data_IF_695491315509
#
_entry.id   IF_695491315509
#
_cell.length_a   1.000
_cell.length_b   1.000
_cell.length_c   1.000
_cell.angle_alpha   90.00
_cell.angle_beta   90.00
_cell.angle_gamma   90.00
#
_symmetry.space_group_name_H-M   'P 1'
#
loop_
_entity.id
_entity.type
_entity.pdbx_description
1 polymer ?
#
# COMPACT_ATOMS: atom_id res chain seq x y z
N UNK A 1 -76.95 3.33 -2.14
CA UNK A 1 -76.16 3.17 -0.95
C UNK A 1 -75.08 2.22 -1.08
N UNK A 2 -73.90 3.08 -0.23
CA UNK A 2 -72.32 2.88 -0.96
C UNK A 2 -72.19 1.14 -0.39
N UNK A 3 -71.04 1.08 -1.45
CA UNK A 3 -69.85 0.14 -1.53
C UNK A 3 -69.03 0.55 -0.98
N UNK A 4 -68.18 0.36 0.00
CA UNK A 4 -67.10 1.29 0.87
C UNK A 4 -65.81 0.01 0.47
N UNK A 5 -64.69 1.00 0.50
CA UNK A 5 -63.09 0.52 0.23
C UNK A 5 -62.96 -0.47 0.49
N UNK A 6 -61.86 -1.29 -0.14
CA UNK A 6 -60.52 -2.06 0.42
C UNK A 6 -59.54 -1.44 -0.71
N UNK A 7 -58.57 -0.71 0.29
CA UNK A 7 -57.44 -0.64 -0.39
C UNK A 7 -56.75 -1.53 -1.18
N UNK A 8 -55.85 -1.30 -2.17
CA UNK A 8 -55.20 -1.96 -2.81
C UNK A 8 -53.69 -1.33 -2.42
N UNK A 9 -52.66 -1.24 -1.51
CA UNK A 9 -51.63 -0.67 -1.86
C UNK A 9 -50.78 -0.17 -2.52
N UNK A 10 -49.96 1.34 -3.01
CA UNK A 10 -49.20 1.70 -4.40
C UNK A 10 -47.84 2.28 -3.93
N UNK A 11 -46.81 1.28 -4.74
CA UNK A 11 -45.60 1.99 -4.82
C UNK A 11 -44.65 1.40 -4.15
N UNK A 12 -44.05 0.14 -4.79
CA UNK A 12 -42.69 0.44 -4.27
C UNK A 12 -41.80 0.99 -5.13
N UNK A 13 -41.56 2.25 -5.22
CA UNK A 13 -40.86 2.96 -6.13
C UNK A 13 -39.71 2.38 -6.62
N UNK A 14 -39.56 2.80 -7.77
CA UNK A 14 -38.35 2.21 -8.98
C UNK A 14 -37.23 2.47 -7.48
N UNK A 15 -36.81 3.36 -7.02
CA UNK A 15 -35.99 3.52 -5.83
C UNK A 15 -35.54 2.49 -4.55
N UNK A 16 -36.86 1.77 -4.50
CA UNK A 16 -36.63 0.55 -3.39
C UNK A 16 -36.36 -0.57 -4.54
N UNK A 17 -36.87 -0.57 -5.67
CA UNK A 17 -36.41 -2.00 -6.57
C UNK A 17 -34.70 -2.18 -6.74
N UNK A 18 -34.48 -0.88 -7.05
CA UNK A 18 -33.04 -0.49 -7.28
C UNK A 18 -32.17 -0.87 -5.64
N UNK A 19 -32.77 -0.77 -5.24
CA UNK A 19 -31.64 -0.65 -3.88
C UNK A 19 -31.71 -2.37 -2.99
N UNK A 20 -32.65 -2.96 -3.64
CA UNK A 20 -33.24 -4.17 -3.10
C UNK A 20 -32.72 -5.34 -4.67
N UNK A 21 -32.28 -5.05 -5.46
CA UNK A 21 -31.50 -5.70 -6.61
C UNK A 21 -30.29 -5.86 -5.99
N UNK A 22 -29.76 -4.34 -5.61
CA UNK A 22 -28.49 -3.95 -4.99
C UNK A 22 -27.92 -5.09 -4.22
N UNK A 23 -28.95 -5.00 -2.90
CA UNK A 23 -28.34 -6.05 -1.54
C UNK A 23 -28.54 -7.13 -2.00
N UNK A 24 -29.03 -7.78 -2.89
CA UNK A 24 -29.15 -8.87 -3.55
C UNK A 24 -27.76 -9.40 -3.86
N UNK A 25 -27.48 -8.19 -5.16
CA UNK A 25 -26.38 -8.44 -6.03
C UNK A 25 -24.79 -8.77 -4.82
N UNK A 26 -25.13 -7.44 -3.75
CA UNK A 26 -24.14 -7.71 -2.80
C UNK A 26 -24.02 -8.74 -1.85
N UNK A 27 -24.92 -9.43 -1.60
CA UNK A 27 -24.92 -10.78 -1.12
C UNK A 27 -24.04 -11.91 -1.49
N UNK A 28 -24.89 -12.12 -2.43
CA UNK A 28 -24.19 -13.43 -3.59
C UNK A 28 -22.98 -12.85 -4.07
N UNK A 29 -22.30 -11.53 -4.23
CA UNK A 29 -20.88 -11.44 -4.24
C UNK A 29 -20.18 -12.12 -3.08
N UNK A 30 -20.78 -11.73 -1.92
CA UNK A 30 -19.88 -12.24 -0.32
C UNK A 30 -19.98 -13.69 0.12
N UNK A 31 -21.17 -13.99 -0.66
CA UNK A 31 -20.93 -15.27 -0.59
C UNK A 31 -19.95 -16.37 -1.65
N UNK A 32 -19.90 -15.59 -2.50
CA UNK A 32 -18.80 -16.01 -4.08
C UNK A 32 -17.40 -15.71 -2.87
N UNK A 33 -17.53 -14.35 -2.44
CA UNK A 33 -16.26 -13.71 -1.76
C UNK A 33 -15.69 -14.72 -0.59
N UNK A 34 -16.79 -14.98 0.25
CA UNK A 34 -16.43 -16.08 1.59
C UNK A 34 -16.06 -17.59 0.89
N UNK A 35 -16.27 -18.19 -0.46
CA UNK A 35 -16.24 -19.31 -0.88
C UNK A 35 -14.90 -19.63 -1.30
N UNK A 36 -14.54 -18.09 -2.14
CA UNK A 36 -13.05 -17.81 -2.47
C UNK A 36 -12.41 -17.83 -1.71
N UNK A 37 -12.51 -16.65 -0.49
CA UNK A 37 -11.41 -17.39 0.23
C UNK A 37 -10.86 -18.47 0.87
N UNK A 38 -12.33 -19.24 1.17
CA UNK A 38 -11.98 -20.33 1.66
C UNK A 38 -11.21 -21.38 1.21
N UNK A 39 -11.25 -21.48 -0.25
CA UNK A 39 -10.99 -22.34 -1.36
C UNK A 39 -9.46 -22.07 -1.09
N UNK A 40 -8.47 -20.69 -1.29
CA UNK A 40 -7.65 -20.26 -1.34
C UNK A 40 -7.05 -20.29 -0.17
N UNK A 41 -7.50 -20.44 1.21
CA UNK A 41 -6.46 -20.86 2.23
C UNK A 41 -6.65 -22.18 2.46
N UNK A 42 -7.74 -22.95 2.10
CA UNK A 42 -7.18 -24.67 1.86
C UNK A 42 -6.54 -24.71 1.08
N UNK A 43 -6.13 -24.48 0.05
CA UNK A 43 -5.56 -24.82 -1.14
C UNK A 43 -4.35 -24.36 -0.90
N UNK A 44 -3.75 -23.64 0.05
CA UNK A 44 -2.49 -22.65 0.23
C UNK A 44 -1.25 -23.66 0.68
N UNK A 45 -0.65 -23.15 -0.47
CA UNK A 45 0.96 -24.33 0.17
C UNK A 45 1.73 -24.18 1.60
N UNK A 46 2.06 -25.28 1.91
CA UNK A 46 2.50 -25.76 3.30
C UNK A 46 3.50 -24.34 3.25
N UNK A 47 4.22 -24.42 2.04
CA UNK A 47 5.62 -22.88 2.40
C UNK A 47 4.84 -21.48 1.99
N UNK A 48 3.87 -21.56 1.74
CA UNK A 48 2.91 -20.31 1.59
C UNK A 48 2.62 -19.84 3.27
N UNK A 49 1.85 -21.02 3.79
CA UNK A 49 1.91 -21.29 5.71
C UNK A 49 3.08 -20.57 6.01
N UNK A 50 4.25 -21.26 5.76
CA UNK A 50 5.57 -21.19 6.75
C UNK A 50 6.03 -19.59 6.70
N UNK A 51 5.87 -19.57 5.37
CA UNK A 51 6.26 -17.64 5.24
C UNK A 51 5.10 -16.71 5.66
N UNK A 52 4.28 -17.21 5.76
CA UNK A 52 3.14 -16.27 5.91
C UNK A 52 3.13 -16.14 7.64
N UNK A 53 3.34 -17.71 8.25
CA UNK A 53 3.77 -17.81 9.77
C UNK A 53 5.17 -16.88 10.43
N UNK A 54 5.83 -16.76 9.42
CA UNK A 54 7.23 -15.91 9.73
C UNK A 54 7.10 -14.59 9.71
N UNK A 55 5.79 -14.51 9.57
CA UNK A 55 5.45 -13.03 9.24
C UNK A 55 4.18 -12.37 10.11
N UNK A 56 3.98 -13.23 11.51
CA UNK A 56 3.16 -12.58 12.38
C UNK A 56 4.45 -11.83 13.15
N UNK A 57 3.27 -11.47 14.48
CA UNK A 57 4.46 -10.82 15.40
C UNK A 57 5.17 -11.41 16.29
N UNK A 58 5.94 -11.11 16.70
CA UNK A 58 6.88 -11.89 17.71
C UNK A 58 6.26 -12.58 18.59
N UNK A 59 6.73 -14.02 18.96
CA UNK A 59 6.07 -14.35 20.44
C UNK A 59 5.49 -16.17 19.93
N UNK A 60 5.20 -16.67 21.10
CA UNK A 60 5.12 -18.03 21.30
C UNK A 60 4.39 -18.89 19.98
N UNK A 61 3.11 -17.85 19.77
CA UNK A 61 2.07 -18.45 18.44
C UNK A 61 3.10 -18.26 17.14
N UNK A 62 4.15 -17.39 16.79
CA UNK A 62 4.36 -17.35 15.83
C UNK A 62 5.23 -18.70 15.97
N UNK A 63 6.65 -18.60 16.93
CA UNK A 63 7.48 -19.97 16.60
C UNK A 63 6.73 -21.16 16.77
N UNK A 64 5.46 -21.49 16.99
CA UNK A 64 4.59 -22.68 17.04
C UNK A 64 3.74 -23.19 15.77
N UNK A 65 3.62 -21.62 15.16
CA UNK A 65 2.67 -21.94 13.51
C UNK A 65 4.29 -22.23 12.70
N UNK A 66 5.29 -21.27 13.43
CA UNK A 66 6.97 -21.78 11.99
C UNK A 66 6.99 -23.68 11.99
N UNK A 67 7.31 -24.02 13.20
CA UNK A 67 7.43 -25.35 13.67
C UNK A 67 6.53 -26.43 12.92
N UNK A 68 5.67 -26.32 13.40
CA UNK A 68 4.18 -26.96 12.47
C UNK A 68 4.10 -26.71 10.48
N UNK A 69 4.31 -25.47 10.29
CA UNK A 69 4.32 -25.68 9.12
C UNK A 69 5.85 -26.13 8.06
N UNK A 70 6.87 -25.79 9.26
CA UNK A 70 8.45 -26.28 8.54
C UNK A 70 8.52 -27.82 7.99
N UNK A 71 7.36 -28.65 8.52
CA UNK A 71 7.64 -29.81 8.30
C UNK A 71 7.42 -30.15 6.80
N UNK A 72 8.31 -30.82 5.93
CA UNK A 72 7.80 -31.17 4.34
C UNK A 72 7.89 -30.18 3.45
N UNK A 73 8.16 -29.55 4.13
CA UNK A 73 8.42 -28.01 3.10
C UNK A 73 9.34 -28.40 1.88
N UNK A 74 9.16 -27.96 0.68
CA UNK A 74 10.14 -27.67 -0.45
C UNK A 74 11.00 -26.06 -0.28
N UNK A 75 11.59 -26.45 0.62
CA UNK A 75 12.73 -25.04 1.05
C UNK A 75 13.01 -24.14 -0.50
N UNK A 76 13.20 -24.71 -1.43
CA UNK A 76 13.42 -23.75 -2.79
C UNK A 76 12.16 -23.18 -3.02
N UNK A 77 10.66 -24.12 -3.00
CA UNK A 77 10.23 -22.91 -3.04
C UNK A 77 9.17 -22.07 -1.84
N UNK A 78 10.12 -22.16 -0.70
CA UNK A 78 9.74 -20.83 0.38
C UNK A 78 10.80 -20.03 0.34
N UNK A 79 11.99 -20.10 -0.43
CA UNK A 79 12.80 -19.08 -1.08
C UNK A 79 11.92 -17.92 -2.12
N UNK A 80 11.72 -18.91 -3.11
CA UNK A 80 11.08 -18.37 -3.91
C UNK A 80 9.69 -17.56 -3.32
N UNK A 81 9.02 -17.75 -2.44
CA UNK A 81 8.22 -17.32 -1.53
C UNK A 81 8.66 -15.70 -0.93
N UNK A 82 9.64 -15.78 0.07
CA UNK A 82 9.86 -15.24 0.42
C UNK A 82 10.68 -14.25 -0.28
N UNK A 83 11.06 -14.61 -1.83
CA UNK A 83 11.44 -13.26 -2.79
C UNK A 83 10.34 -12.34 -3.30
N UNK A 84 9.07 -13.06 -3.51
CA UNK A 84 7.94 -12.85 -4.36
C UNK A 84 7.00 -11.79 -3.33
N UNK A 85 7.58 -12.00 -2.04
CA UNK A 85 6.61 -11.34 -1.12
C UNK A 85 7.84 -10.22 -0.34
N UNK A 86 8.76 -10.62 -0.54
CA UNK A 86 9.78 -9.65 0.02
C UNK A 86 10.28 -9.58 1.78
N UNK A 87 10.14 -10.75 2.04
CA UNK A 87 10.27 -11.33 3.53
C UNK A 87 11.43 -11.80 3.77
N UNK A 88 12.33 -11.90 3.44
CA UNK A 88 13.99 -12.63 3.73
C UNK A 88 13.90 -12.37 5.27
N UNK A 89 14.28 -11.68 6.01
CA UNK A 89 14.28 -10.96 6.64
C UNK A 89 13.32 -11.38 7.88
N UNK A 90 12.22 -11.67 7.98
CA UNK A 90 10.76 -11.71 8.76
C UNK A 90 10.93 -13.63 9.02
N UNK A 91 11.81 -14.23 7.34
CA UNK A 91 11.76 -15.71 7.67
C UNK A 91 12.76 -16.10 8.20
N UNK A 92 14.09 -15.28 7.82
CA UNK A 92 15.10 -15.87 8.38
C UNK A 92 15.14 -14.87 10.24
N UNK A 93 14.11 -14.44 10.56
CA UNK A 93 14.53 -14.07 12.32
C UNK A 93 13.46 -14.83 12.51
N UNK A 94 12.30 -15.18 12.10
CA UNK A 94 10.87 -16.68 12.09
C UNK A 94 11.98 -17.57 12.47
N UNK A 95 12.18 -18.17 11.41
CA UNK A 95 13.10 -19.22 11.53
C UNK A 95 13.97 -19.79 12.99
N UNK A 96 14.81 -18.65 13.28
CA UNK A 96 15.44 -18.55 14.13
C UNK A 96 15.10 -18.43 15.59
N UNK A 97 14.05 -17.73 15.62
CA UNK A 97 13.16 -17.85 17.01
C UNK A 97 12.38 -18.87 17.44
N UNK A 98 11.92 -19.67 16.19
CA UNK A 98 11.20 -21.21 16.37
C UNK A 98 12.18 -21.92 16.15
N UNK A 99 13.21 -22.21 16.30
CA UNK A 99 14.25 -23.54 16.50
C UNK A 99 14.23 -24.05 15.02
N UNK A 100 13.80 -23.48 14.37
CA UNK A 100 13.70 -24.55 12.68
C UNK A 100 14.79 -24.00 12.55
N UNK A 101 16.05 -25.26 11.58
CA UNK A 101 17.00 -25.25 10.97
C UNK A 101 16.88 -25.97 9.45
N UNK A 102 16.47 -25.05 8.39
CA UNK A 102 16.58 -25.10 7.08
C UNK A 102 17.90 -26.32 6.65
N UNK A 103 18.18 -26.85 5.46
CA UNK A 103 19.07 -27.29 4.97
C UNK A 103 20.32 -26.04 4.78
N UNK A 104 21.24 -26.53 4.80
CA UNK A 104 22.38 -25.91 4.76
C UNK A 104 22.83 -24.68 3.99
N UNK A 105 22.22 -24.71 2.42
CA UNK A 105 21.98 -24.31 1.42
C UNK A 105 21.11 -23.16 1.57
N UNK A 106 20.31 -23.44 2.01
CA UNK A 106 19.07 -22.30 1.90
C UNK A 106 19.66 -21.52 3.73
N UNK A 107 20.23 -22.15 4.39
CA UNK A 107 20.52 -21.15 5.45
C UNK A 107 21.75 -19.84 5.08
N UNK A 108 22.52 -20.72 3.99
CA UNK A 108 23.47 -19.37 3.50
C UNK A 108 23.12 -18.79 2.53
N UNK A 109 21.78 -19.09 2.02
CA UNK A 109 20.96 -18.20 0.91
C UNK A 109 20.16 -17.28 1.53
N UNK A 110 19.74 -17.37 2.62
CA UNK A 110 19.03 -16.87 3.63
C UNK A 110 19.87 -15.44 4.52
N UNK A 111 21.27 -16.27 4.53
CA UNK A 111 22.08 -15.00 5.52
C UNK A 111 22.87 -14.27 4.07
N UNK A 112 23.07 -14.63 3.21
CA UNK A 112 23.36 -13.94 1.90
C UNK A 112 22.45 -12.78 2.07
N UNK A 113 20.99 -13.30 1.39
CA UNK A 113 19.65 -12.35 1.23
C UNK A 113 19.90 -11.23 2.59
N UNK A 114 19.58 -11.81 3.82
CA UNK A 114 19.60 -10.84 5.08
C UNK A 114 21.10 -9.56 4.94
N UNK A 115 22.35 -9.86 4.44
CA UNK A 115 23.57 -9.32 4.95
C UNK A 115 23.11 -8.35 3.79
N UNK A 116 23.13 -8.54 2.78
CA UNK A 116 22.28 -7.21 0.97
C UNK A 116 21.06 -6.89 1.80
N UNK A 117 19.56 -6.93 2.57
CA UNK A 117 19.01 -6.24 3.10
C UNK A 117 19.21 -5.41 4.46
N UNK A 118 20.30 -5.97 4.61
CA UNK A 118 20.87 -4.70 6.03
C UNK A 118 21.90 -3.78 5.52
N UNK A 119 22.57 -4.31 4.66
CA UNK A 119 23.23 -3.41 4.13
C UNK A 119 22.71 -1.67 3.38
N UNK A 120 21.84 -2.38 2.46
CA UNK A 120 20.32 -1.53 1.92
C UNK A 120 19.60 -0.50 2.94
N UNK A 121 19.46 -1.22 4.10
CA UNK A 121 18.74 -0.79 5.07
C UNK A 121 19.31 0.24 5.91
N UNK A 122 20.75 0.20 6.34
CA UNK A 122 21.92 1.16 7.06
C UNK A 122 21.51 2.22 6.10
N UNK A 123 22.29 2.20 4.78
CA UNK A 123 22.37 3.21 3.92
C UNK A 123 20.92 4.43 4.09
N UNK A 124 19.43 3.52 3.69
CA UNK A 124 18.39 4.49 3.53
C UNK A 124 18.22 5.02 4.72
N UNK A 125 18.80 4.40 5.82
CA UNK A 125 18.46 4.64 7.49
C UNK A 125 19.32 5.94 7.59
N UNK A 126 20.55 5.93 7.50
CA UNK A 126 21.30 7.45 7.06
C UNK A 126 20.96 8.45 6.55
N UNK A 127 20.54 7.67 4.87
CA UNK A 127 20.17 8.46 3.83
C UNK A 127 19.08 9.99 4.49
N UNK A 128 18.18 8.97 5.17
CA UNK A 128 16.72 9.59 6.08
C UNK A 128 16.74 10.67 7.33
N UNK A 129 17.92 9.98 7.93
CA UNK A 129 18.68 10.66 9.15
C UNK A 129 19.09 12.55 8.31
N UNK A 130 19.74 11.88 7.08
CA UNK A 130 20.67 13.02 6.48
C UNK A 130 19.44 13.70 5.85
N UNK A 131 18.24 13.81 5.45
CA UNK A 131 17.51 14.34 4.57
C UNK A 131 16.66 15.27 5.60
N UNK A 132 16.32 14.18 6.53
CA UNK A 132 15.52 15.26 8.03
C UNK A 132 16.20 16.32 8.41
N UNK A 133 17.50 16.50 8.70
CA UNK A 133 18.44 17.22 9.03
C UNK A 133 18.23 18.42 7.49
N UNK A 134 18.20 18.45 6.63
CA UNK A 134 18.12 19.15 5.50
C UNK A 134 16.92 19.14 5.45
N UNK A 135 15.65 19.00 5.28
CA UNK A 135 14.20 19.22 5.28
C UNK A 135 13.83 20.37 6.61
N UNK A 136 14.42 20.09 7.78
CA UNK A 136 14.36 21.12 8.85
C UNK A 136 14.93 21.92 8.73
N UNK A 137 16.11 22.03 8.33
CA UNK A 137 17.42 23.09 8.27
C UNK A 137 16.60 24.54 6.77
N UNK A 138 15.98 23.75 6.11
CA UNK A 138 15.24 24.79 4.70
C UNK A 138 14.25 24.79 5.65
N UNK A 139 13.06 24.50 6.70
CA UNK A 139 12.10 24.71 7.32
C UNK A 139 11.18 24.73 6.37
N UNK A 140 10.64 23.41 6.20
CA UNK A 140 9.81 22.54 5.29
C UNK A 140 9.44 21.17 6.35
N UNK A 141 8.35 21.84 6.46
CA UNK A 141 7.95 20.43 7.78
C UNK A 141 7.64 19.23 6.31
N UNK A 142 8.16 18.17 7.45
CA UNK A 142 8.06 16.79 6.72
C UNK A 142 7.32 15.50 7.01
N UNK A 143 6.87 14.37 6.97
CA UNK A 143 6.61 13.17 7.21
C UNK A 143 7.38 12.25 6.64
N UNK A 144 8.16 11.09 7.29
CA UNK A 144 8.90 9.46 6.67
C UNK A 144 7.90 8.87 6.69
N UNK A 145 7.27 8.31 5.94
CA UNK A 145 6.20 7.90 6.61
C UNK A 145 6.39 6.12 6.36
N UNK A 146 7.14 5.64 5.63
CA UNK A 146 7.78 4.39 5.91
C UNK A 146 9.54 3.99 5.86
N UNK A 147 9.93 2.43 5.77
CA UNK A 147 11.02 2.40 5.83
C UNK A 147 11.98 2.31 6.89
N UNK A 148 12.77 3.09 6.81
CA UNK A 148 13.64 3.60 8.43
C UNK A 148 12.80 3.70 10.05
N UNK A 149 11.46 4.65 9.62
CA UNK A 149 10.86 5.46 10.46
C UNK A 149 10.05 4.02 10.80
N UNK A 150 9.50 3.28 9.93
CA UNK A 150 8.55 2.35 10.61
C UNK A 150 9.35 1.16 11.24
N UNK A 151 10.62 1.04 10.69
CA UNK A 151 11.44 -0.12 11.29
C UNK A 151 11.87 0.34 12.64
N UNK A 152 12.11 1.75 12.96
CA UNK A 152 12.18 2.10 14.31
C UNK A 152 11.27 1.77 15.17
N UNK A 153 9.90 2.27 14.44
CA UNK A 153 8.60 2.03 15.89
C UNK A 153 8.42 0.84 15.93
N UNK A 154 8.23 -0.31 14.78
CA UNK A 154 7.79 -1.36 15.20
C UNK A 154 8.59 -3.00 15.03
N UNK A 155 8.99 -2.58 14.56
CA UNK A 155 11.07 -3.72 14.41
C UNK A 155 12.01 -3.33 15.18
N UNK A 156 12.40 -4.60 15.80
CA UNK A 156 14.17 -4.24 17.01
C UNK A 156 15.24 -4.29 16.19
N UNK A 157 15.29 -4.44 14.73
CA UNK A 157 16.50 -4.91 14.12
C UNK A 157 16.61 -4.31 12.64
N UNK A 158 17.63 -3.52 11.58
CA UNK A 158 17.57 -3.28 10.12
C UNK A 158 17.58 -4.28 9.52
N UNK A 159 17.54 -5.53 9.97
CA UNK A 159 17.92 -6.71 9.36
C UNK A 159 16.29 -7.40 8.55
N UNK A 160 14.99 -6.93 9.42
CA UNK A 160 13.68 -7.76 9.11
C UNK A 160 13.40 -7.35 7.96
N UNK A 161 12.88 -6.16 7.94
CA UNK A 161 12.12 -5.28 7.06
C UNK A 161 12.47 -4.93 5.74
N UNK A 162 11.70 -4.98 4.09
CA UNK A 162 12.90 -5.21 3.07
C UNK A 162 12.22 -3.59 2.62
N UNK A 163 12.89 -2.82 2.67
CA UNK A 163 12.46 -1.32 2.21
C UNK A 163 13.65 -0.90 0.74
N UNK A 164 13.46 -0.11 -0.22
CA UNK A 164 13.81 0.04 -1.05
C UNK A 164 13.88 1.87 -1.89
N UNK A 165 13.22 2.48 -0.99
CA UNK A 165 13.01 3.73 -1.31
C UNK A 165 12.92 4.30 0.10
N UNK A 166 12.99 5.94 0.15
CA UNK A 166 12.52 7.04 1.41
C UNK A 166 11.30 7.20 1.26
N UNK A 167 10.07 7.27 1.32
CA UNK A 167 8.44 8.01 1.41
C UNK A 167 8.72 9.18 2.53
N UNK A 168 8.64 10.30 1.62
CA UNK A 168 8.84 10.94 2.41
C UNK A 168 7.25 12.02 2.11
N UNK A 169 6.69 12.78 2.90
CA UNK A 169 4.92 13.60 2.34
C UNK A 169 5.74 14.78 3.06
N UNK A 170 4.81 15.61 2.25
CA UNK A 170 5.04 16.92 2.46
C UNK A 170 3.89 17.86 1.87
N UNK A 171 3.50 19.12 2.37
CA UNK A 171 2.04 19.49 1.91
C UNK A 171 2.52 20.19 0.65
N UNK A 172 1.43 20.02 -0.15
CA UNK A 172 1.05 20.46 -1.43
C UNK A 172 1.78 22.21 -1.48
N UNK A 173 1.63 23.10 -0.55
CA UNK A 173 1.90 24.49 -0.97
C UNK A 173 3.59 24.24 -0.42
N UNK A 174 4.30 23.48 -0.19
CA UNK A 174 5.67 23.49 -0.11
C UNK A 174 6.29 22.41 -0.93
N UNK A 175 5.39 22.02 -1.71
CA UNK A 175 6.19 20.87 -3.28
C UNK A 175 7.51 21.48 -3.70
N UNK A 176 7.26 22.79 -3.67
CA UNK A 176 8.23 23.07 -4.77
C UNK A 176 9.71 23.86 -4.02
N UNK A 177 9.34 24.16 -2.57
CA UNK A 177 10.53 24.37 -1.72
C UNK A 177 11.28 22.67 -1.73
N UNK A 178 10.32 21.39 -1.35
CA UNK A 178 10.70 20.41 -1.04
C UNK A 178 11.70 19.75 -2.39
N UNK A 179 10.95 19.91 -3.46
CA UNK A 179 11.98 19.43 -4.81
C UNK A 179 13.74 20.85 -4.85
N UNK A 180 13.48 21.92 -4.72
CA UNK A 180 14.34 22.30 -4.66
C UNK A 180 15.37 21.87 -3.13
N UNK A 181 15.48 21.46 -2.54
CA UNK A 181 16.14 20.71 -1.36
C UNK A 181 16.59 19.58 -1.42
N UNK A 182 15.99 18.94 -2.61
CA UNK A 182 16.47 17.35 -3.14
C UNK A 182 17.58 17.47 -3.96
N UNK A 183 16.60 18.33 -4.83
CA UNK A 183 17.91 18.77 -6.23
C UNK A 183 19.15 19.40 -5.90
N UNK A 184 18.86 20.23 -4.94
CA UNK A 184 20.43 20.93 -4.32
C UNK A 184 21.17 19.34 -3.44
N UNK A 185 20.44 18.87 -2.98
CA UNK A 185 20.87 17.44 -1.77
C UNK A 185 21.29 16.41 -3.47
N UNK A 186 21.50 16.75 -4.56
CA UNK A 186 22.21 15.70 -5.84
C UNK A 186 20.94 14.75 -6.02
N UNK A 187 19.41 14.77 -5.77
CA UNK A 187 18.71 14.24 -6.55
C UNK A 187 18.09 14.78 -7.44
N UNK A 188 17.71 13.71 -8.33
CA UNK A 188 17.33 14.39 -10.20
C UNK A 188 15.84 13.69 -9.90
N UNK A 189 14.66 14.28 -10.95
CA UNK A 189 12.86 13.29 -11.21
C UNK A 189 13.79 12.27 -11.94
N UNK A 190 12.96 11.19 -11.38
CA UNK A 190 12.98 9.76 -12.40
C UNK A 190 11.70 9.33 -12.50
N UNK A 191 11.79 10.21 -13.94
CA UNK A 191 12.04 10.30 -15.05
C UNK A 191 12.53 11.73 -14.89
N UNK A 192 13.87 12.19 -15.78
CA UNK A 192 14.08 13.62 -15.87
C UNK A 192 13.42 14.42 -16.54
N UNK A 193 12.45 15.09 -16.05
CA UNK A 193 11.55 15.83 -16.24
C UNK A 193 12.37 17.70 -16.17
N UNK A 194 11.22 18.21 -17.06
CA UNK A 194 11.53 19.71 -17.05
C UNK A 194 10.99 20.82 -15.79
N UNK A 195 11.50 21.20 -15.04
CA UNK A 195 10.65 21.58 -13.97
C UNK A 195 9.32 22.18 -14.26
N UNK A 196 8.05 21.96 -13.65
CA UNK A 196 7.02 22.36 -14.29
C UNK A 196 6.92 23.97 -13.83
N UNK A 197 6.22 24.89 -14.46
CA UNK A 197 6.12 26.25 -14.34
C UNK A 197 4.54 25.96 -13.36
N UNK A 198 4.52 27.25 -12.71
CA UNK A 198 3.28 27.59 -11.97
C UNK A 198 1.62 27.26 -11.51
N UNK A 199 1.49 27.37 -12.88
CA UNK A 199 -0.03 26.42 -13.58
C UNK A 199 0.00 25.27 -13.77
N UNK A 200 1.38 24.62 -14.29
CA UNK A 200 2.07 23.02 -13.76
C UNK A 200 1.80 22.32 -13.04
N UNK A 201 2.70 22.66 -11.79
CA UNK A 201 2.90 22.41 -10.32
C UNK A 201 1.14 22.21 -9.91
N UNK A 202 0.20 22.79 -10.22
CA UNK A 202 -0.76 23.24 -9.59
C UNK A 202 -1.72 22.17 -10.19
N UNK A 203 -1.40 21.61 -11.69
CA UNK A 203 -2.27 20.60 -12.22
C UNK A 203 -1.84 19.16 -12.01
N UNK A 204 -0.36 18.90 -11.79
CA UNK A 204 0.63 17.95 -11.41
C UNK A 204 0.27 17.83 -10.05
N UNK A 205 -0.05 18.12 -9.02
CA UNK A 205 -0.80 18.32 -7.46
C UNK A 205 -2.24 18.08 -7.32
N UNK A 206 -2.66 18.30 -8.55
CA UNK A 206 -4.14 17.58 -8.35
C UNK A 206 -4.19 16.29 -9.06
N UNK A 207 -3.73 16.17 -9.80
CA UNK A 207 -3.61 14.72 -10.64
C UNK A 207 -2.35 13.48 -10.32
N UNK A 208 -1.43 14.21 -9.52
CA UNK A 208 -0.43 12.93 -9.21
C UNK A 208 -0.57 12.87 -7.30
N UNK A 209 0.10 11.69 -6.92
CA UNK A 209 0.40 12.09 -5.26
C UNK A 209 1.90 11.87 -5.05
N UNK A 210 2.79 11.50 -6.24
CA UNK A 210 4.44 11.88 -5.48
C UNK A 210 4.99 12.25 -6.50
N UNK A 211 6.02 12.16 -6.37
CA UNK A 211 7.66 12.62 -7.25
C UNK A 211 8.41 11.52 -6.82
N UNK A 212 9.04 10.57 -7.70
CA UNK A 212 9.94 10.08 -7.94
C UNK A 212 11.58 10.66 -8.18
N UNK A 213 12.39 10.72 -7.07
CA UNK A 213 13.74 11.52 -7.79
C UNK A 213 14.87 10.19 -7.36
N UNK A 214 15.84 10.00 -7.86
CA UNK A 214 16.98 9.38 -7.58
C UNK A 214 17.95 10.26 -7.68
N UNK A 215 18.80 9.74 -6.64
CA UNK A 215 20.28 10.26 -5.99
C UNK A 215 21.09 10.10 -7.48
N UNK A 216 21.89 10.78 -7.80
CA UNK A 216 23.16 10.95 -8.86
C UNK A 216 23.91 10.17 -8.84
N UNK A 217 24.66 9.98 -7.30
CA UNK A 217 26.02 9.82 -7.23
C UNK A 217 25.70 7.70 -6.32
N UNK A 218 24.60 7.86 -5.85
CA UNK A 218 24.22 6.82 -5.12
C UNK A 218 23.31 5.83 -5.76
N UNK A 219 22.13 6.05 -6.37
CA UNK A 219 21.13 5.86 -6.92
C UNK A 219 20.34 5.47 -5.81
N UNK A 220 20.11 5.95 -4.64
CA UNK A 220 19.15 5.96 -3.60
C UNK A 220 17.68 6.40 -4.19
N UNK A 221 16.63 6.14 -3.94
CA UNK A 221 15.19 6.54 -4.36
C UNK A 221 14.33 7.13 -3.49
N UNK A 222 13.77 8.43 -3.56
CA UNK A 222 12.96 9.43 -2.86
C UNK A 222 11.87 9.20 -3.09
N UNK A 223 10.44 9.10 -3.09
CA UNK A 223 9.32 9.39 -3.56
C UNK A 223 8.62 10.69 -2.19
N UNK A 224 8.64 11.51 -3.03
CA UNK A 224 8.34 12.62 -2.64
C UNK A 224 6.71 12.66 -2.77
N UNK A 225 5.98 12.36 -1.87
CA UNK A 225 4.40 12.78 -1.91
C UNK A 225 4.02 13.58 -0.81
N UNK A 226 2.65 14.14 -2.12
CA UNK A 226 2.39 15.56 -1.43
C UNK A 226 0.15 14.66 -1.16
N UNK A 227 0.13 14.03 -1.32
CA UNK A 227 -1.24 13.22 -1.38
C UNK A 227 -0.45 11.51 -1.02
N UNK A 228 -1.59 11.27 0.03
CA UNK A 228 -1.12 9.82 0.71
C UNK A 228 -1.63 8.13 -0.12
N UNK A 229 -2.79 9.10 -1.06
CA UNK A 229 -3.48 7.72 -1.99
C UNK A 229 -3.71 8.21 -3.30
N UNK A 230 -3.93 7.71 -4.61
CA UNK A 230 -4.28 8.17 -5.45
C UNK A 230 -5.53 8.55 -5.76
N UNK A 231 -6.25 8.27 -4.66
CA UNK A 231 -8.12 8.34 -4.65
C UNK A 231 -8.77 8.54 -3.34
N UNK A 232 -9.22 9.80 -3.20
CA UNK A 232 -10.12 9.54 -1.79
C UNK A 232 -10.83 8.92 -1.25
N UNK A 233 -11.21 7.85 -2.10
CA UNK A 233 -11.55 6.30 -1.72
C UNK A 233 -10.74 5.75 -0.63
N UNK A 234 -9.53 5.59 -0.90
CA UNK A 234 -8.75 4.80 0.00
C UNK A 234 -8.10 5.64 1.64
N UNK A 235 -8.03 7.11 1.42
CA UNK A 235 -7.77 7.85 2.66
C UNK A 235 -8.29 9.43 2.21
N UNK A 236 -8.96 9.86 2.98
CA UNK A 236 -9.09 11.58 2.87
C UNK A 236 -7.91 12.08 3.31
N UNK A 237 -6.66 12.31 2.65
CA UNK A 237 -5.52 13.50 3.27
C UNK A 237 -5.96 15.19 4.13
N UNK A 238 -6.83 15.35 3.40
CA UNK A 238 -7.84 16.32 4.38
C UNK A 238 -8.18 16.29 5.58
N UNK A 239 -8.33 14.96 6.00
CA UNK A 239 -8.27 14.43 7.54
C UNK A 239 -7.20 14.15 8.33
N UNK A 240 -6.45 14.65 8.07
CA UNK A 240 -4.99 14.27 8.98
C UNK A 240 -4.68 15.44 9.56
N UNK A 241 -4.19 15.38 11.04
CA UNK A 241 -4.11 16.52 11.78
C UNK A 241 -2.94 17.34 11.60
N UNK A 242 -1.99 17.25 10.74
CA UNK A 242 -0.75 17.74 10.22
C UNK A 242 0.23 17.66 11.46
N UNK A 243 0.26 16.82 12.59
CA UNK A 243 1.23 16.75 14.17
C UNK A 243 2.01 16.07 13.07
N UNK A 244 3.15 15.48 13.94
CA UNK A 244 3.99 15.01 13.76
C UNK A 244 4.55 14.22 14.87
N UNK A 245 4.79 12.83 15.23
CA UNK A 245 5.64 12.31 16.03
C UNK A 245 6.99 12.16 15.87
N UNK A 246 8.51 12.08 16.04
CA UNK A 246 9.71 12.36 16.24
C UNK A 246 9.75 10.84 16.42
N UNK A 247 10.59 10.26 15.78
CA UNK A 247 11.34 8.36 16.38
C UNK A 247 13.13 9.00 15.65
N UNK A 248 14.19 8.23 16.77
CA UNK A 248 15.35 8.55 16.25
C UNK A 248 16.00 7.48 15.27
N UNK A 249 16.75 8.12 14.23
CA UNK A 249 17.33 7.40 13.29
C UNK A 249 18.63 7.61 13.21
N UNK A 250 19.80 6.81 13.48
CA UNK A 250 21.12 7.52 13.36
C UNK A 250 21.31 8.22 14.31
N UNK A 251 21.06 8.82 15.96
CA UNK A 251 20.80 9.71 16.05
C UNK A 251 20.34 11.07 16.07
N UNK A 252 19.56 10.89 15.27
CA UNK A 252 19.06 12.09 14.41
C UNK A 252 16.56 12.23 14.90
N UNK A 253 16.14 13.20 15.22
CA UNK A 253 15.01 13.23 15.38
C UNK A 253 14.29 13.27 14.47
N UNK A 254 13.68 12.14 13.45
CA UNK A 254 13.04 11.80 12.45
C UNK A 254 11.58 12.44 12.42
N UNK A 255 10.77 13.34 11.98
CA UNK A 255 9.27 13.43 11.79
C UNK A 255 8.64 12.29 10.98
N UNK A 256 7.47 11.60 11.70
CA UNK A 256 6.80 10.69 10.99
C UNK A 256 5.05 11.26 11.39
N UNK A 257 4.43 10.34 11.29
CA UNK A 257 3.19 10.53 11.39
C UNK A 257 2.69 9.59 12.67
N UNK A 258 1.59 10.56 13.63
CA UNK A 258 1.33 9.82 14.63
C UNK A 258 0.95 8.29 14.09
N UNK A 259 0.53 7.14 15.42
CA UNK A 259 0.49 6.05 15.46
C UNK A 259 -0.85 5.52 14.31
N UNK A 260 -2.18 6.65 14.74
CA UNK A 260 -3.57 6.18 14.12
C UNK A 260 -3.25 6.54 12.06
N UNK A 261 -2.59 8.13 12.11
CA UNK A 261 -2.16 8.33 10.73
C UNK A 261 -1.41 7.71 10.01
N UNK A 262 -0.64 6.98 10.58
CA UNK A 262 0.26 5.81 10.15
C UNK A 262 -0.28 4.64 9.72
N UNK A 263 -1.06 3.95 10.60
CA UNK A 263 -1.87 2.92 10.75
C UNK A 263 -2.68 3.19 9.45
N UNK A 264 -3.58 4.34 9.11
CA UNK A 264 -4.28 4.31 8.33
C UNK A 264 -3.99 4.24 6.66
N UNK A 265 -2.81 5.40 6.70
CA UNK A 265 -1.55 5.26 5.85
C UNK A 265 -1.30 3.75 5.05
N UNK A 266 -0.89 3.07 5.64
CA UNK A 266 -0.41 1.62 5.76
C UNK A 266 -1.59 0.63 5.05
N UNK A 267 -3.01 1.15 6.06
CA UNK A 267 -4.14 0.44 5.40
C UNK A 267 -4.34 1.00 3.83
N UNK A 268 -4.64 2.17 3.36
CA UNK A 268 -4.69 2.47 2.29
C UNK A 268 -3.49 2.17 0.92
N UNK A 269 -2.79 2.07 1.63
CA UNK A 269 -1.32 2.01 0.77
C UNK A 269 -1.52 0.60 0.40
N UNK A 270 -1.46 -0.58 1.08
CA UNK A 270 -1.66 -1.97 1.20
C UNK A 270 -3.01 -2.06 -0.05
N UNK A 271 -4.00 -1.63 0.41
CA UNK A 271 -5.16 -1.40 -0.61
C UNK A 271 -5.05 -0.89 -1.55
N UNK A 272 -4.22 -0.35 -1.80
CA UNK A 272 -4.43 0.23 -3.29
C UNK A 272 -3.34 -0.59 -3.80
N UNK A 273 -2.69 -1.49 -3.67
CA UNK A 273 -2.13 -2.96 -4.22
C UNK A 273 -2.56 -4.05 -3.63
N UNK A 274 -3.62 -4.01 -3.18
CA UNK A 274 -4.62 -5.45 -3.43
C UNK A 274 -3.65 -6.43 -2.18
N UNK A 275 -2.48 -6.42 -1.38
CA UNK A 275 -1.58 -6.38 -0.33
C UNK A 275 -1.00 -7.60 -1.45
N UNK A 276 -0.99 -7.39 -2.48
CA UNK A 276 -0.48 -8.65 -3.27
C UNK A 276 1.08 -9.03 -2.72
N UNK A 277 2.11 -8.57 -1.43
CA UNK A 277 2.79 -9.07 -0.95
C UNK A 277 2.32 -8.60 0.95
N UNK A 278 3.04 -10.07 0.99
CA UNK A 278 2.74 -10.49 2.60
C UNK A 278 3.61 -9.13 3.39
N UNK A 279 4.83 -8.75 2.80
CA UNK A 279 5.39 -7.54 3.67
C UNK A 279 4.48 -6.37 3.97
N UNK A 280 3.74 -5.37 3.41
CA UNK A 280 2.69 -4.65 3.94
C UNK A 280 2.07 -5.34 4.53
N UNK A 281 1.14 -6.67 4.75
CA UNK A 281 0.66 -7.05 6.22
C UNK A 281 1.52 -6.98 7.18
N UNK A 282 2.71 -7.93 7.31
CA UNK A 282 3.65 -7.73 7.94
C UNK A 282 4.03 -6.60 8.93
N UNK A 283 4.16 -5.31 8.29
CA UNK A 283 4.41 -4.27 8.31
C UNK A 283 3.25 -3.78 9.37
N UNK A 284 1.88 -3.83 8.82
CA UNK A 284 0.66 -3.45 9.81
C UNK A 284 0.66 -4.59 10.91
N UNK A 285 1.17 -6.04 10.82
CA UNK A 285 0.89 -6.32 12.11
C UNK A 285 2.06 -6.27 13.08
N UNK A 286 3.01 -6.02 12.99
CA UNK A 286 4.24 -5.33 13.45
C UNK A 286 3.81 -3.96 14.21
N UNK A 287 3.52 -3.38 13.35
CA UNK A 287 2.48 -1.55 13.99
C UNK A 287 1.45 -2.49 15.01
N UNK A 288 0.42 -3.14 15.15
CA UNK A 288 -0.26 -3.36 15.62
C UNK A 288 0.17 -4.60 16.78
N UNK A 289 1.59 -4.78 17.04
CA UNK A 289 2.04 -5.16 18.00
C UNK A 289 2.38 -4.59 19.19
N UNK A 290 2.41 -3.33 18.95
CA UNK A 290 2.97 -2.07 19.82
C UNK A 290 2.45 -2.44 21.15
N UNK A 291 2.68 -2.46 22.02
CA UNK A 291 2.55 -2.23 23.57
C UNK A 291 1.53 -1.41 23.47
N UNK A 292 0.13 -1.44 23.93
CA UNK A 292 -0.96 -0.52 24.43
C UNK A 292 -1.49 -0.41 22.98
N UNK A 293 -1.17 -0.78 22.00
CA UNK A 293 -2.28 -0.56 20.55
C UNK A 293 -3.38 -0.58 20.84
N UNK A 294 -4.27 0.17 20.80
CA UNK A 294 -5.73 0.33 21.02
C UNK A 294 -6.43 -0.04 19.58
N UNK A 295 -6.81 -1.30 18.68
CA UNK A 295 -7.32 -1.68 17.87
C UNK A 295 -8.57 -0.51 16.98
N UNK A 296 -9.42 -0.21 18.31
CA UNK A 296 -10.90 0.29 18.18
C UNK A 296 -10.31 1.83 17.83
N UNK A 297 -9.33 2.18 18.66
CA UNK A 297 -9.05 3.60 18.48
C UNK A 297 -8.69 3.93 17.10
N UNK A 298 -7.90 2.84 16.57
CA UNK A 298 -6.98 2.93 15.46
C UNK A 298 -7.89 2.74 13.87
N UNK A 299 -8.69 1.76 14.29
CA UNK A 299 -9.92 1.84 13.54
C UNK A 299 -10.75 3.05 13.19
N UNK A 300 -11.26 4.09 14.12
CA UNK A 300 -12.15 4.74 14.54
C UNK A 300 -11.43 5.96 14.08
N UNK A 301 -9.62 6.11 13.81
CA UNK A 301 -9.11 7.23 13.42
C UNK A 301 -9.04 6.83 12.25
N UNK A 302 -8.75 5.53 11.38
CA UNK A 302 -9.07 5.51 9.99
C UNK A 302 -10.50 5.66 9.64
N UNK A 303 -11.73 5.07 10.28
CA UNK A 303 -12.78 6.12 9.49
C UNK A 303 -13.24 7.06 9.83
N UNK A 304 -12.68 7.88 10.91
CA UNK A 304 -13.09 9.41 10.06
C UNK A 304 -11.64 10.07 9.28
N UNK A 305 -10.66 9.45 9.15
CA UNK A 305 -9.46 9.50 8.19
C UNK A 305 -10.23 9.11 6.32
N UNK A 306 -11.52 8.70 6.60
CA UNK A 306 -12.25 7.50 5.58
C UNK A 306 -11.58 6.64 5.05
N UNK A 307 -10.64 6.14 5.51
CA UNK A 307 -9.62 4.78 5.19
C UNK A 307 -10.52 3.63 5.90
N UNK A 308 -11.66 3.71 6.28
CA UNK A 308 -12.65 2.57 7.14
C UNK A 308 -12.70 1.51 5.94
N UNK A 309 -12.66 1.24 5.31
CA UNK A 309 -12.70 0.11 3.83
C UNK A 309 -11.42 -0.70 3.66
N UNK A 310 -10.71 0.73 3.51
CA UNK A 310 -8.72 -0.10 3.82
C UNK A 310 -8.69 -0.70 4.89
N UNK A 311 -8.86 0.17 5.97
CA UNK A 311 -8.84 -1.09 7.65
C UNK A 311 -9.25 -1.43 7.74
N UNK A 312 -10.29 -2.53 7.38
CA UNK A 312 -11.26 -3.24 7.42
C UNK A 312 -11.10 -4.55 6.83
N UNK A 313 -10.70 -4.48 5.65
CA UNK A 313 -9.98 -5.00 4.84
C UNK A 313 -8.75 -5.55 5.62
N UNK A 314 -7.65 -4.59 5.66
CA UNK A 314 -6.23 -4.75 6.37
C UNK A 314 -6.49 -5.51 7.88
N UNK A 315 -7.15 -5.60 8.49
CA UNK A 315 -7.40 -6.02 10.00
C UNK A 315 -7.93 -7.62 9.74
N UNK A 316 -8.96 -7.51 8.56
CA UNK A 316 -9.14 -9.35 8.52
C UNK A 316 -8.27 -9.74 8.09
N UNK A 317 -7.18 -9.65 7.16
CA UNK A 317 -6.43 -10.19 6.06
C UNK A 317 -5.20 -10.32 7.85
N UNK A 318 -5.32 -9.17 8.48
CA UNK A 318 -3.54 -9.75 9.59
C UNK A 318 -4.36 -10.94 10.37
N UNK A 319 -5.82 -10.61 10.75
CA UNK A 319 -6.30 -11.66 12.13
C UNK A 319 -6.02 -13.31 11.01
N UNK A 320 -6.49 -13.26 9.64
CA UNK A 320 -6.90 -14.44 9.15
C UNK A 320 -5.45 -15.18 8.56
N UNK A 321 -4.66 -14.20 8.15
CA UNK A 321 -3.14 -14.57 7.89
C UNK A 321 -1.85 -14.86 9.10
N UNK A 322 -1.95 -13.39 9.93
CA UNK A 322 -1.12 -13.17 10.86
C UNK A 322 -1.46 -13.53 11.77
N UNK A 323 -2.57 -14.05 12.43
CA UNK A 323 -2.79 -14.24 13.73
C UNK A 323 -3.22 -13.14 14.74
N UNK A 324 -3.23 -12.54 14.14
CA UNK A 324 -3.38 -11.12 14.51
C UNK A 324 -5.00 -10.59 15.95
N UNK A 325 -4.71 -10.77 16.50
CA UNK A 325 -6.47 -10.99 17.83
C UNK A 325 -6.84 -10.12 17.72
N UNK A 326 -8.05 -9.74 17.24
CA UNK A 326 -8.69 -8.95 17.24
C UNK A 326 -9.94 -8.80 18.47
N UNK A 327 -10.20 -7.70 19.06
CA UNK A 327 -11.78 -7.41 20.13
C UNK A 327 -12.87 -8.75 19.14
N UNK A 328 -13.69 -9.16 19.45
CA UNK A 328 -14.51 -9.92 19.10
C UNK A 328 -15.37 -9.21 18.10
N UNK A 329 -15.89 -8.10 19.52
CA UNK A 329 -16.75 -7.02 18.77
C UNK A 329 -16.39 -6.32 17.39
N UNK A 330 -15.25 -5.94 17.44
CA UNK A 330 -14.46 -5.31 15.82
C UNK A 330 -14.44 -6.57 14.94
N UNK A 331 -13.77 -7.39 15.60
CA UNK A 331 -14.00 -8.81 14.66
C UNK A 331 -14.90 -8.82 13.67
N UNK A 332 -16.34 -8.76 14.19
CA UNK A 332 -17.77 -8.85 13.84
C UNK A 332 -18.41 -8.37 13.11
N UNK A 333 -17.66 -6.97 13.29
CA UNK A 333 -17.62 -5.66 13.07
C UNK A 333 -17.72 -5.68 11.41
N UNK A 334 -15.82 -6.09 11.23
CA UNK A 334 -15.94 -6.00 10.24
C UNK A 334 -15.63 -6.92 9.14
N UNK A 335 -16.61 -7.65 8.97
CA UNK A 335 -16.72 -8.76 8.45
C UNK A 335 -18.28 -8.43 7.47
N UNK A 336 -18.10 -7.29 6.44
CA UNK A 336 -19.40 -7.29 5.93
C UNK A 336 -19.05 -8.03 4.41
N UNK A 337 -19.75 -8.22 3.23
CA UNK A 337 -19.85 -8.16 2.76
C UNK A 337 -19.43 -7.50 1.49
N UNK A 338 -19.11 -6.30 1.37
CA UNK A 338 -17.87 -5.64 0.65
C UNK A 338 -16.41 -5.37 1.12
N UNK A 339 -16.34 -5.93 2.36
CA UNK A 339 -14.92 -6.02 3.18
C UNK A 339 -14.49 -7.46 2.54
N UNK A 340 -15.38 -8.45 2.58
CA UNK A 340 -15.30 -9.69 2.59
C UNK A 340 -14.74 -10.24 1.34
N UNK A 341 -15.58 -9.34 -0.33
CA UNK A 341 -15.14 -9.36 -1.40
C UNK A 341 -13.94 -8.64 -1.71
N UNK A 342 -13.23 -8.42 -1.13
CA UNK A 342 -11.76 -7.18 -1.09
C UNK A 342 -10.70 -8.29 -0.79
N UNK A 343 -11.01 -8.93 0.54
CA UNK A 343 -10.40 -10.14 0.67
C UNK A 343 -9.93 -10.95 0.28
N UNK A 344 -11.00 -11.53 -0.68
CA UNK A 344 -10.79 -12.73 -1.71
C UNK A 344 -10.09 -12.28 -2.62
N UNK A 345 -9.87 -11.03 -3.15
CA UNK A 345 -9.52 -10.42 -4.09
C UNK A 345 -7.68 -10.72 -3.86
N UNK A 346 -7.50 -9.97 -2.87
CA UNK A 346 -6.42 -9.92 -1.75
C UNK A 346 -5.37 -11.41 -1.37
N UNK A 347 -6.27 -12.33 -1.05
CA UNK A 347 -5.65 -13.56 -0.90
C UNK A 347 -5.73 -14.19 -1.99
N UNK A 348 -6.65 -13.86 -3.54
CA UNK A 348 -6.18 -14.11 -4.91
C UNK A 348 -4.70 -14.07 -5.39
N UNK A 349 -4.68 -12.51 -4.81
CA UNK A 349 -3.38 -11.94 -5.26
C UNK A 349 -1.95 -12.33 -4.30
N UNK A 350 -2.37 -12.67 -3.52
CA UNK A 350 -1.30 -13.35 -2.54
C UNK A 350 -0.86 -14.70 -2.83
N UNK A 351 -2.02 -15.16 -2.92
CA UNK A 351 -1.89 -16.89 -2.94
C UNK A 351 -1.89 -17.41 -4.47
N UNK A 352 -2.65 -17.02 -5.17
CA UNK A 352 -2.89 -17.90 -6.46
C UNK A 352 -2.21 -16.81 -7.85
N UNK A 353 -0.57 -17.13 -7.23
CA UNK A 353 0.13 -16.58 -8.47
C UNK A 353 1.51 -16.85 -8.53
N UNK A 354 1.48 -18.12 -7.77
CA UNK A 354 3.28 -18.70 -7.76
C UNK A 354 4.31 -17.63 -8.28
N UNK A 355 5.44 -17.30 -7.66
CA UNK A 355 6.41 -16.33 -8.27
C UNK A 355 6.07 -15.16 -9.16
N UNK A 356 5.03 -15.08 -10.49
CA UNK A 356 4.94 -13.98 -11.00
C UNK A 356 4.09 -12.97 -9.83
N UNK A 357 5.07 -11.71 -10.22
CA UNK A 357 4.25 -10.42 -10.23
C UNK A 357 2.74 -10.57 -11.06
N UNK A 358 1.83 -10.52 -10.59
CA UNK A 358 0.79 -10.07 -11.48
C UNK A 358 0.86 -8.81 -11.63
N UNK A 359 0.91 -8.47 -12.76
CA UNK A 359 1.07 -7.15 -13.86
C UNK A 359 0.38 -6.34 -12.70
N UNK A 360 1.06 -5.31 -11.98
CA UNK A 360 0.51 -4.18 -11.21
C UNK A 360 0.08 -3.50 -12.04
N UNK A 361 0.07 -3.15 -13.38
CA UNK A 361 -0.80 -2.38 -14.48
C UNK A 361 -1.85 -2.93 -14.65
N UNK A 362 -2.36 -4.51 -14.94
CA UNK A 362 -3.48 -5.18 -15.55
C UNK A 362 -4.48 -5.02 -14.62
N UNK A 363 -3.67 -5.62 -13.28
CA UNK A 363 -4.85 -5.63 -11.93
C UNK A 363 -5.39 -4.20 -11.75
N UNK A 364 -4.59 -3.23 -11.43
CA UNK A 364 -4.86 -1.97 -11.05
C UNK A 364 -6.22 -1.32 -12.61
N UNK A 365 -6.14 -1.38 -13.59
CA UNK A 365 -6.92 -1.35 -14.50
C UNK A 365 -8.46 -1.46 -14.32
N UNK A 366 -8.39 -3.19 -14.36
CA UNK A 366 -9.60 -4.01 -14.24
C UNK A 366 -10.50 -3.82 -13.05
N UNK A 367 -10.06 -3.42 -11.48
CA UNK A 367 -9.99 -2.99 -10.70
C UNK A 367 -10.08 -1.83 -10.23
N UNK A 368 -9.46 -0.83 -10.90
CA UNK A 368 -9.50 0.41 -10.68
C UNK A 368 -11.44 1.05 -10.90
N UNK A 369 -11.96 0.00 -12.37
CA UNK A 369 -12.94 0.27 -12.96
C UNK A 369 -13.90 -0.21 -12.36
N UNK A 370 -13.80 -1.65 -11.44
CA UNK A 370 -14.61 -2.13 -10.99
C UNK A 370 -14.91 -1.49 -9.36
N UNK A 371 -13.81 -0.98 -9.03
CA UNK A 371 -14.01 0.23 -7.49
C UNK A 371 -14.83 1.29 -8.25
N UNK A 372 -14.94 1.82 -9.44
CA UNK A 372 -16.07 2.91 -9.83
C UNK A 372 -17.42 2.22 -9.71
N UNK A 373 -17.56 1.12 -9.97
CA UNK A 373 -18.96 0.69 -10.03
C UNK A 373 -19.83 0.44 -8.20
N UNK A 374 -18.64 0.60 -7.45
CA UNK A 374 -19.38 0.56 -6.35
C UNK A 374 -19.94 1.67 -5.79
N UNK A 375 -21.15 1.21 -5.10
CA UNK A 375 -22.04 2.64 -4.70
C UNK A 375 -21.36 3.52 -3.69
N UNK A 376 -21.50 4.83 -3.37
CA UNK A 376 -21.09 5.48 -1.87
C UNK A 376 -20.10 6.53 -2.14
N UNK A 377 -19.38 7.43 -3.48
CA UNK A 377 -18.77 7.76 -3.79
C UNK A 377 -19.49 9.68 -3.61
N UNK A 378 -18.66 10.24 -3.09
CA UNK A 378 -19.07 11.75 -3.23
C UNK A 378 -19.96 12.55 -4.57
N UNK A 379 -20.39 13.27 -5.05
CA UNK A 379 -20.80 13.90 -6.65
C UNK A 379 -19.26 14.59 -6.91
N UNK A 380 -18.95 13.84 -8.23
CA UNK A 380 -17.91 14.45 -8.62
C UNK A 380 -16.45 13.84 -8.85
N UNK A 381 -16.63 12.81 -7.71
CA UNK A 381 -15.43 11.89 -7.66
C UNK A 381 -15.39 10.63 -9.16
N UNK A 382 -15.74 10.74 -9.24
CA UNK A 382 -15.77 9.60 -10.75
C UNK A 382 -14.94 10.26 -11.64
N UNK A 383 -15.68 11.88 -12.24
CA UNK A 383 -15.07 12.58 -13.19
C UNK A 383 -13.92 13.40 -12.64
N UNK A 384 -13.44 13.45 -11.59
CA UNK A 384 -11.86 13.23 -10.85
C UNK A 384 -10.73 12.24 -11.28
N UNK A 385 -11.50 11.13 -10.80
CA UNK A 385 -11.04 9.88 -11.02
C UNK A 385 -10.62 9.21 -12.28
N UNK A 386 -11.54 9.70 -13.63
CA UNK A 386 -11.20 9.22 -15.01
C UNK A 386 -10.48 10.56 -15.40
N UNK A 387 -10.74 11.89 -14.95
CA UNK A 387 -9.57 12.72 -15.80
C UNK A 387 -8.09 11.90 -14.66
N UNK A 388 -8.09 12.05 -13.82
CA UNK A 388 -6.67 11.15 -13.47
C UNK A 388 -6.12 9.76 -14.13
N UNK A 389 -7.29 9.32 -14.68
CA UNK A 389 -6.58 7.70 -15.28
C UNK A 389 -6.22 8.25 -16.54
N UNK A 390 -6.89 9.74 -17.47
CA UNK A 390 -6.26 9.67 -18.36
C UNK A 390 -5.07 10.67 -18.79
N UNK A 391 -4.88 11.79 -17.35
CA UNK A 391 -3.92 12.61 -17.77
C UNK A 391 -2.98 12.09 -16.91
N UNK A 392 -2.21 11.79 -17.04
CA UNK A 392 -0.80 11.74 -16.11
C UNK A 392 0.01 12.71 -16.13
N UNK A 393 0.25 13.11 -15.08
CA UNK A 393 1.29 14.53 -14.26
C UNK A 393 2.26 14.22 -14.70
N UNK A 394 3.60 12.86 -15.35
CA UNK A 394 4.31 12.70 -16.31
C UNK A 394 4.35 13.38 -17.47
N UNK A 395 2.75 13.71 -17.89
CA UNK A 395 1.99 13.57 -19.62
C UNK A 395 2.92 15.44 -19.29
N UNK A 396 2.22 16.12 -18.20
CA UNK A 396 1.87 17.29 -18.02
C UNK A 396 3.41 18.17 -17.64
N UNK A 397 4.55 17.28 -16.84
CA UNK A 397 5.36 17.38 -17.30
C UNK A 397 6.20 17.57 -17.82
N UNK A 398 6.46 16.28 -18.93
CA UNK A 398 7.14 16.79 -20.44
C UNK A 398 6.38 17.87 -21.21
N UNK A 399 5.12 18.14 -21.00
CA UNK A 399 4.76 18.93 -22.47
C UNK A 399 3.97 19.95 -21.46
N UNK A 400 4.19 21.14 -21.48
CA UNK A 400 3.39 22.39 -21.49
C UNK A 400 2.22 22.82 -22.51
N UNK A 401 1.05 22.64 -21.46
CA UNK A 401 -0.19 23.23 -22.46
C UNK A 401 -0.67 24.35 -21.90
N UNK A 402 -1.98 25.31 -22.59
CA UNK A 402 -1.91 26.79 -21.82
C UNK A 402 -3.16 25.62 -21.08
N UNK A 403 -3.19 26.40 -19.95
CA UNK A 403 -4.88 25.80 -19.10
C UNK A 403 -6.08 25.46 -19.90
N UNK A 404 -6.58 26.41 -20.80
CA UNK A 404 -7.56 26.37 -21.46
C UNK A 404 -7.63 24.80 -22.47
N UNK A 405 -6.67 23.98 -22.44
CA UNK A 405 -6.49 22.91 -23.40
C UNK A 405 -5.81 22.29 -22.75
N UNK A 406 -6.22 21.45 -21.64
CA UNK A 406 -5.36 20.98 -20.48
C UNK A 406 -6.09 19.54 -20.97
N UNK A 407 -7.70 19.24 -21.70
CA UNK A 407 -8.15 17.96 -22.54
C UNK A 407 -7.65 17.57 -23.52
N UNK A 408 -6.60 18.87 -23.97
CA UNK A 408 -5.75 17.78 -25.42
C UNK A 408 -4.87 16.97 -24.80
N UNK A 409 -4.65 16.79 -23.47
CA UNK A 409 -3.86 15.52 -22.74
C UNK A 409 -4.48 14.14 -22.95
N UNK A 410 -5.97 14.14 -23.50
CA UNK A 410 -6.64 13.55 -23.46
C UNK A 410 -6.04 12.77 -24.72
N UNK A 411 -6.32 13.45 -25.72
CA UNK A 411 -5.36 13.09 -27.32
C UNK A 411 -4.07 12.87 -27.42
N UNK A 412 -3.13 13.33 -26.51
CA UNK A 412 -2.19 13.27 -26.41
C UNK A 412 -1.35 11.92 -25.46
N UNK A 413 -2.33 11.46 -25.05
CA UNK A 413 -2.20 10.07 -24.09
C UNK A 413 -1.53 9.21 -25.18
N UNK A 414 -2.34 8.59 -26.38
CA UNK A 414 -1.31 7.48 -26.50
C UNK A 414 -0.32 7.70 -27.40
N UNK A 415 -0.19 9.15 -28.47
CA UNK A 415 1.06 9.40 -28.92
C UNK A 415 2.46 8.83 -27.81
N UNK A 416 2.04 9.60 -26.22
CA UNK A 416 2.92 9.96 -26.04
C UNK A 416 3.30 8.52 -24.72
N UNK A 417 2.50 7.90 -24.84
CA UNK A 417 2.98 6.25 -24.57
C UNK A 417 3.25 5.74 -25.53
N UNK A 418 3.19 5.64 -26.73
CA UNK A 418 3.90 5.15 -27.69
C UNK A 418 5.16 5.88 -27.72
N UNK A 419 5.53 6.73 -27.95
CA UNK A 419 7.15 7.60 -27.93
C UNK A 419 7.95 7.12 -26.44
N UNK A 420 7.17 6.60 -25.60
CA UNK A 420 7.87 6.35 -24.37
C UNK A 420 8.09 5.08 -24.58
N UNK A 421 7.03 4.17 -24.97
CA UNK A 421 7.68 2.39 -25.46
C UNK A 421 8.60 2.21 -26.60
N UNK A 422 8.27 3.25 -27.80
CA UNK A 422 9.84 2.96 -28.41
C UNK A 422 11.06 3.21 -28.04
N UNK A 423 11.05 4.44 -27.15
CA UNK A 423 12.54 4.79 -26.55
C UNK A 423 12.57 3.78 -25.55
N UNK A 424 11.82 3.26 -24.61
CA UNK A 424 12.21 2.23 -24.12
C UNK A 424 12.77 0.84 -24.27
N UNK A 425 12.18 0.90 -25.37
CA UNK A 425 12.61 -0.68 -26.56
C UNK A 425 14.29 -0.07 -27.26
N UNK A 426 14.49 1.11 -27.23
CA UNK A 426 15.23 1.14 -27.76
C UNK A 426 16.93 0.92 -26.87
N UNK A 427 16.52 1.04 -25.24
CA UNK A 427 17.38 0.86 -24.69
C UNK A 427 17.55 -0.62 -24.06
N UNK A 428 17.04 -1.17 -24.60
CA UNK A 428 17.03 -3.11 -24.24
C UNK A 428 18.41 -3.64 -25.25
N UNK A 429 19.46 -3.23 -24.48
CA UNK A 429 20.79 -3.73 -24.40
C UNK A 429 20.94 -5.30 -24.09
N UNK A 430 20.95 -6.37 -25.10
CA UNK A 430 20.77 -7.83 -23.81
C UNK A 430 21.71 -8.04 -22.96
N UNK A 431 20.90 -8.46 -22.24
CA UNK A 431 21.05 -8.91 -20.91
C UNK A 431 22.23 -10.19 -20.64
N UNK A 432 24.15 -9.59 -20.86
CA UNK A 432 24.41 -10.80 -20.74
C UNK A 432 24.84 -10.93 -18.99
#
# INVERSE_FOLDING_TARGET
MAISMSESAPGATRRGRAMAVSAMAVSAIAVLAKTVSARHLAGASREFRLVAACCRPAGEARARAIAEAAAGVDWGFVLRLAERHRVFGLVRDGLAQANVSPPAAVKTELATRVAVLTRRNLRLAAETARLAGLFRDGGVDVAFLKGATLEAIAYRSLSIKHSLDIDIFVASADLGRARALLEQAGYRGDPPLPPPGGAQMELIADLGKEWQFRHGANGLLVDLHWRLADSDRFLCDRALSGRRRSVRIGGVETPTFPTEELFAYLCAHGAQHFWCRLKWLADLAALLAIEGADLERLYGSAEAAGAARSAAEALVLCETLLAVELPSALSARLREDATLARVALSLTAMIGGGAANLDRRRIRHVLDLGLMLIPGDAPGSRGRELRRHFILPVDVAAIRLPARSTWLYFALRFPLWLTRRLRSSQFRAPKG
#
